data_IF_025289068637
#
_entry.id   IF_025289068637
#
_cell.length_a   1.000
_cell.length_b   1.000
_cell.length_c   1.000
_cell.angle_alpha   90.00
_cell.angle_beta   90.00
_cell.angle_gamma   90.00
#
_symmetry.space_group_name_H-M   'P 1'
#
loop_
_entity.id
_entity.type
_entity.pdbx_description
1 polymer ?
#
# COMPACT_ATOMS: atom_id res chain seq x y z
N UNK A 1 15.94 -3.17 -13.92
CA UNK A 1 14.45 -3.59 -14.05
C UNK A 1 13.99 -5.02 -14.07
N UNK A 2 12.85 -5.05 -13.12
CA UNK A 2 12.96 -6.67 -12.96
C UNK A 2 11.93 -7.30 -14.02
N UNK A 3 12.30 -8.71 -14.16
CA UNK A 3 10.97 -9.21 -15.32
C UNK A 3 10.05 -9.06 -14.62
N UNK A 4 8.66 -8.55 -14.96
CA UNK A 4 7.48 -8.60 -13.89
C UNK A 4 6.71 -9.30 -14.43
N UNK A 5 6.86 -10.59 -15.48
CA UNK A 5 6.47 -11.73 -15.85
C UNK A 5 5.04 -11.73 -16.06
N UNK A 6 4.08 -12.22 -15.31
CA UNK A 6 2.58 -12.35 -15.94
C UNK A 6 1.87 -10.98 -14.69
N UNK A 7 2.49 -10.46 -14.20
CA UNK A 7 1.98 -8.91 -13.54
C UNK A 7 2.18 -8.65 -14.44
N UNK A 8 1.78 -7.06 -14.86
CA UNK A 8 2.48 -5.83 -15.94
C UNK A 8 2.15 -4.19 -15.03
N UNK A 9 1.57 -4.12 -14.51
CA UNK A 9 1.59 -3.19 -13.60
C UNK A 9 0.91 -3.48 -12.05
N UNK A 10 1.53 -3.07 -11.46
CA UNK A 10 0.91 -2.53 -9.69
C UNK A 10 1.36 -1.58 -9.30
N UNK A 11 0.21 -0.64 -9.08
CA UNK A 11 0.43 0.89 -8.36
C UNK A 11 -0.78 1.05 -7.96
N UNK A 12 -0.85 2.31 -7.55
CA UNK A 12 -1.51 2.66 -6.39
C UNK A 12 -1.84 4.58 -6.86
N UNK A 13 -3.20 4.94 -6.94
CA UNK A 13 -3.06 6.11 -6.85
C UNK A 13 -3.70 6.56 -5.77
N UNK A 14 -3.73 7.43 -4.99
CA UNK A 14 -4.16 8.70 -3.98
C UNK A 14 -5.31 9.41 -5.01
N UNK A 15 -6.58 9.45 -3.97
CA UNK A 15 -7.59 10.12 -4.66
C UNK A 15 -7.38 11.94 -5.13
N UNK A 16 -7.48 12.71 -5.59
CA UNK A 16 -7.37 13.63 -5.94
C UNK A 16 -5.85 14.06 -6.26
N UNK A 17 -4.76 13.55 -6.28
CA UNK A 17 -3.47 13.39 -6.13
C UNK A 17 -3.25 13.96 -5.02
N UNK A 18 -3.90 13.68 -3.87
CA UNK A 18 -3.65 14.51 -2.29
C UNK A 18 -2.46 13.51 -1.14
N UNK A 19 -1.54 14.07 -1.09
CA UNK A 19 -0.54 14.01 -1.00
C UNK A 19 0.29 13.94 0.72
N UNK A 20 -0.73 15.52 1.04
CA UNK A 20 -0.29 15.81 2.48
C UNK A 20 -1.26 15.58 2.84
N UNK A 21 -1.50 14.62 4.51
CA UNK A 21 -2.78 14.22 5.84
C UNK A 21 -2.47 14.80 6.68
N UNK A 22 -3.58 14.61 7.14
CA UNK A 22 -3.43 15.51 8.92
C UNK A 22 -4.22 14.07 9.90
N UNK A 23 -4.07 14.56 11.17
CA UNK A 23 -4.85 13.40 11.73
C UNK A 23 -6.10 13.63 11.55
N UNK A 24 -6.95 12.73 11.62
CA UNK A 24 -8.52 12.25 11.31
C UNK A 24 -8.94 12.68 9.94
N UNK A 25 -7.91 12.64 8.91
CA UNK A 25 -7.97 12.90 7.38
C UNK A 25 -8.65 11.20 6.87
N UNK A 26 -8.98 10.69 6.09
CA UNK A 26 -9.53 9.96 4.78
C UNK A 26 -8.22 9.73 3.99
N UNK A 27 -7.80 8.68 4.25
CA UNK A 27 -6.50 8.42 2.75
C UNK A 27 -7.16 7.29 1.86
N UNK A 28 -7.22 7.61 1.07
CA UNK A 28 -8.40 7.13 -0.21
C UNK A 28 -7.48 7.13 -1.46
N UNK A 29 -8.04 5.81 -2.29
CA UNK A 29 -7.31 5.75 -3.52
C UNK A 29 -7.55 4.32 -4.27
N UNK A 30 -6.75 4.02 -5.55
CA UNK A 30 -6.84 2.72 -6.25
C UNK A 30 -5.45 2.22 -6.32
N UNK A 31 -5.91 0.83 -5.52
CA UNK A 31 -4.84 -0.26 -6.13
C UNK A 31 -5.35 -0.32 -7.85
N UNK A 32 -4.19 -0.03 -8.79
CA UNK A 32 -4.26 -0.72 -10.22
C UNK A 32 -3.75 -1.87 -10.51
N UNK A 33 -4.15 -2.81 -10.73
CA UNK A 33 -3.35 -4.75 -11.25
C UNK A 33 -3.13 -5.02 -12.76
N UNK A 34 -2.27 -5.08 -13.13
CA UNK A 34 -2.41 -4.98 -15.27
C UNK A 34 -2.10 -6.51 -15.08
N UNK A 35 -2.81 -7.98 -15.60
CA UNK A 35 -1.93 -9.03 -15.84
C UNK A 35 -1.80 -9.45 -17.58
N UNK A 36 -0.87 -9.60 -17.48
CA UNK A 36 -0.36 -10.52 -19.31
C UNK A 36 -1.50 -11.72 -19.52
N UNK A 37 -2.05 -12.34 -18.31
CA UNK A 37 -2.59 -13.93 -18.22
C UNK A 37 -2.87 -13.69 -16.48
N UNK A 38 -4.41 -14.55 -16.81
CA UNK A 38 -4.73 -15.34 -15.79
C UNK A 38 -3.54 -15.56 -14.41
N UNK A 39 -4.07 -14.76 -12.71
CA UNK A 39 -3.13 -15.33 -12.28
C UNK A 39 -4.01 -15.19 -10.85
N UNK A 40 -3.41 -16.80 -10.19
CA UNK A 40 -4.15 -16.64 -9.08
C UNK A 40 -3.54 -16.46 -7.68
N UNK A 41 -4.51 -15.72 -6.95
CA UNK A 41 -4.03 -14.71 -5.78
C UNK A 41 -4.31 -15.46 -4.23
N UNK A 42 -4.15 -15.51 -3.20
CA UNK A 42 -4.86 -16.01 -2.03
C UNK A 42 -5.48 -14.66 -1.39
N UNK A 43 -4.73 -13.44 -1.42
CA UNK A 43 -5.84 -12.01 -0.99
C UNK A 43 -4.61 -10.91 -1.55
N UNK A 44 -5.28 -9.92 -1.88
CA UNK A 44 -4.96 -8.37 -2.11
C UNK A 44 -5.08 -7.99 -0.90
N UNK A 45 -4.00 -7.31 -0.44
CA UNK A 45 -4.19 -6.70 0.80
C UNK A 45 -3.58 -4.76 0.61
N UNK A 46 -4.17 -3.73 0.82
CA UNK A 46 -3.33 -2.50 1.06
C UNK A 46 -3.24 -2.86 2.30
N UNK A 47 -1.15 -2.03 2.88
CA UNK A 47 -1.06 -1.67 4.10
C UNK A 47 -0.84 -0.18 4.51
N UNK A 48 -1.24 0.51 5.53
CA UNK A 48 -1.04 1.84 5.52
C UNK A 48 -0.53 1.81 7.21
N UNK A 49 0.64 1.99 7.05
CA UNK A 49 1.81 2.29 8.34
C UNK A 49 2.11 3.57 8.12
N UNK A 50 2.07 4.10 9.13
CA UNK A 50 2.89 5.41 10.23
C UNK A 50 3.95 5.61 11.05
N UNK A 51 5.05 5.35 11.09
CA UNK A 51 5.87 5.19 11.65
C UNK A 51 6.64 6.20 12.02
N UNK A 52 7.80 6.42 13.07
CA UNK A 52 8.91 7.58 13.30
C UNK A 52 10.42 6.65 14.08
N UNK A 53 11.28 7.07 13.11
CA UNK A 53 12.35 6.22 13.78
C UNK A 53 13.17 7.62 13.85
N UNK A 54 14.00 7.36 15.41
CA UNK A 54 14.85 8.84 15.86
C UNK A 54 16.10 7.79 15.90
N UNK A 55 17.76 8.60 15.74
CA UNK A 55 18.68 8.19 16.41
C UNK A 55 19.62 9.27 16.63
N UNK A 56 20.18 9.21 18.00
CA UNK A 56 21.28 10.43 18.18
C UNK A 56 22.22 10.27 17.94
N UNK A 57 23.10 9.32 17.06
CA UNK A 57 23.94 8.85 16.54
C UNK A 57 24.45 9.22 15.20
N UNK A 58 25.57 10.17 15.13
CA UNK A 58 25.68 10.24 13.51
C UNK A 58 26.51 9.04 12.91
N UNK A 59 26.17 8.54 11.84
CA UNK A 59 26.14 7.21 11.45
C UNK A 59 26.10 6.10 11.69
N UNK A 60 25.02 5.83 12.90
CA UNK A 60 24.06 4.55 13.47
C UNK A 60 23.16 4.48 12.17
N UNK A 61 23.04 3.45 11.58
CA UNK A 61 21.90 3.07 10.68
C UNK A 61 20.42 2.47 11.65
N UNK A 62 20.83 2.17 12.81
CA UNK A 62 19.99 1.52 13.86
C UNK A 62 19.04 2.70 14.13
N UNK A 63 17.82 2.54 14.67
CA UNK A 63 17.05 3.56 15.11
C UNK A 63 17.30 3.22 16.42
N UNK A 64 17.20 4.27 17.39
CA UNK A 64 17.39 4.39 19.20
C UNK A 64 16.25 3.85 19.60
N UNK A 65 15.12 5.10 18.90
CA UNK A 65 13.97 4.60 19.07
C UNK A 65 13.08 4.88 18.13
N UNK A 66 11.75 3.63 17.98
CA UNK A 66 10.97 3.70 17.10
C UNK A 66 9.48 3.61 17.84
N UNK A 67 8.84 4.80 17.01
CA UNK A 67 7.49 5.02 17.56
C UNK A 67 6.79 4.62 16.59
N UNK A 68 5.45 3.43 16.50
CA UNK A 68 4.50 3.37 15.47
C UNK A 68 3.25 4.15 15.97
N UNK A 69 3.11 4.79 15.26
CA UNK A 69 1.78 6.23 14.97
C UNK A 69 0.16 4.94 14.87
N UNK A 70 0.40 4.39 13.53
CA UNK A 70 -0.62 3.57 13.03
C UNK A 70 -0.15 2.33 12.36
N UNK A 71 -0.60 1.34 12.29
CA UNK A 71 -0.74 -0.28 11.51
C UNK A 71 -2.28 -0.45 11.16
N UNK A 72 -2.51 -0.52 9.99
CA UNK A 72 -3.92 -0.80 9.38
C UNK A 72 -3.53 -1.44 8.11
N UNK A 73 -4.27 -2.71 7.88
CA UNK A 73 -4.65 -3.48 6.85
C UNK A 73 -6.24 -3.70 6.74
N UNK A 74 -6.43 -3.34 5.04
CA UNK A 74 -7.68 -3.69 4.43
C UNK A 74 -7.61 -4.70 3.12
N UNK A 75 -7.83 -5.43 3.24
CA UNK A 75 -8.34 -6.80 2.28
C UNK A 75 -9.31 -6.09 1.15
N UNK A 76 -8.99 -5.77 0.14
CA UNK A 76 -9.67 -5.68 -0.94
C UNK A 76 -9.83 -6.45 -2.34
N UNK A 77 -9.55 -7.76 -1.93
CA UNK A 77 -10.15 -8.97 -2.69
C UNK A 77 -9.53 -10.42 -2.02
N UNK A 78 -10.55 -11.25 -1.62
CA UNK A 78 -10.16 -12.34 -1.18
C UNK A 78 -9.46 -13.34 -1.67
N UNK A 79 -9.21 -14.89 -1.97
CA UNK A 79 -8.96 -15.90 -3.05
C UNK A 79 -9.52 -15.39 -3.90
N UNK A 80 -8.53 -15.69 -5.58
CA UNK A 80 -9.27 -15.65 -6.55
C UNK A 80 -8.52 -15.81 -7.68
N UNK A 81 -8.86 -15.60 -8.97
CA UNK A 81 -8.15 -15.42 -9.94
C UNK A 81 -8.20 -14.02 -10.62
N UNK A 82 -7.25 -13.30 -11.00
CA UNK A 82 -7.05 -12.11 -11.88
C UNK A 82 -7.21 -12.70 -12.84
N UNK A 83 -8.11 -12.55 -14.03
CA UNK A 83 -8.58 -12.27 -15.13
C UNK A 83 -7.30 -11.83 -16.03
N UNK A 84 -6.78 -11.90 -17.42
CA UNK A 84 -6.18 -11.01 -18.06
C UNK A 84 -6.54 -9.65 -18.34
N UNK A 85 -5.73 -8.92 -18.26
CA UNK A 85 -5.66 -7.49 -18.47
C UNK A 85 -5.80 -6.28 -16.63
N UNK A 86 -6.56 -5.62 -16.72
CA UNK A 86 -7.00 -4.83 -16.01
C UNK A 86 -7.43 -5.09 -14.77
N UNK A 87 -7.63 -4.73 -13.59
CA UNK A 87 -7.97 -4.66 -12.52
C UNK A 87 -7.89 -3.37 -11.33
N UNK A 88 -8.78 -2.68 -10.68
CA UNK A 88 -8.98 -2.09 -9.80
C UNK A 88 -9.55 -2.22 -8.33
N UNK A 89 -8.66 -1.54 -7.21
CA UNK A 89 -8.85 -2.31 -6.56
C UNK A 89 -9.44 -0.61 -5.14
N UNK A 90 -10.62 -0.10 -4.74
CA UNK A 90 -10.56 0.76 -3.83
C UNK A 90 -10.11 0.66 -2.44
N UNK A 91 -9.21 1.23 -2.23
CA UNK A 91 -9.07 1.40 -0.64
C UNK A 91 -9.47 2.88 0.14
N UNK A 92 -9.89 2.58 1.54
CA UNK A 92 -9.78 3.90 2.18
C UNK A 92 -9.41 3.26 4.01
N UNK A 93 -8.49 4.37 4.51
CA UNK A 93 -8.10 4.46 5.69
C UNK A 93 -8.55 5.70 6.10
N UNK A 94 -8.53 5.91 7.80
CA UNK A 94 -8.85 7.04 8.55
C UNK A 94 -7.28 7.14 9.05
N UNK A 95 -7.19 8.22 9.36
CA UNK A 95 -5.50 8.64 10.18
C UNK A 95 -6.38 8.81 11.56
N UNK A 96 -5.43 7.92 12.55
CA UNK A 96 -5.69 8.58 13.71
C UNK A 96 -5.58 10.10 14.21
N UNK A 97 -6.79 10.58 15.22
CA UNK A 97 -6.80 11.86 15.35
C UNK A 97 -6.10 12.31 16.68
#
# INVERSE_FOLDING_TARGET
>A
MGNMGKLQEFDITFKDNKVVYSPGDAVSGTLKITTAQALLFKDIKVNCQGFCGVTSKIDDTAWTVEEQYFSSTLSVADKGTLKQGDHSFPFKFLMPG
#
